data_IF_829768124348
#
_entry.id   IF_829768124348
#
_cell.length_a   1.000
_cell.length_b   1.000
_cell.length_c   1.000
_cell.angle_alpha   90.00
_cell.angle_beta   90.00
_cell.angle_gamma   90.00
#
_symmetry.space_group_name_H-M   'P 1'
#
loop_
_entity.id
_entity.type
_entity.pdbx_description
1 polymer ?
#
# COMPACT_ATOMS: atom_id res chain seq x y z
N UNK A 1 -9.73 32.64 -1.44
CA UNK A 1 -9.70 32.20 -2.86
C UNK A 1 -8.78 31.24 -2.94
N UNK A 2 -9.68 30.31 -4.66
CA UNK A 2 -10.77 30.89 -5.30
C UNK A 2 -10.93 29.01 -5.74
N UNK A 3 -12.12 28.47 -5.60
CA UNK A 3 -13.04 28.33 -6.84
C UNK A 3 -12.01 27.52 -7.93
N UNK A 4 -12.83 26.68 -8.13
CA UNK A 4 -12.63 25.68 -9.44
C UNK A 4 -12.27 24.52 -8.51
N UNK A 5 -13.23 23.08 -8.83
CA UNK A 5 -14.19 22.52 -10.21
C UNK A 5 -15.37 22.51 -9.54
N UNK A 6 -16.78 23.10 -10.13
CA UNK A 6 -17.73 22.33 -10.61
C UNK A 6 -18.17 21.85 -11.95
N UNK A 7 -17.80 20.46 -11.80
CA UNK A 7 -18.41 19.59 -13.11
C UNK A 7 -17.29 18.42 -13.36
N UNK A 8 -18.12 17.37 -12.60
CA UNK A 8 -18.10 16.13 -13.04
C UNK A 8 -18.97 15.34 -12.35
N UNK A 9 -20.42 15.45 -12.29
CA UNK A 9 -21.48 14.72 -11.91
C UNK A 9 -21.89 14.51 -13.21
N UNK A 10 -21.40 13.14 -14.35
CA UNK A 10 -22.87 12.35 -15.00
C UNK A 10 -21.77 11.04 -15.35
N UNK A 11 -22.76 9.85 -15.23
CA UNK A 11 -22.75 8.44 -16.06
C UNK A 11 -22.33 7.27 -14.78
N UNK A 12 -23.15 6.58 -14.54
CA UNK A 12 -22.69 5.69 -13.83
C UNK A 12 -22.11 4.53 -13.97
N UNK A 13 -21.12 4.06 -12.64
CA UNK A 13 -21.28 3.00 -12.57
C UNK A 13 -20.22 2.60 -11.10
N UNK A 14 -20.60 2.17 -9.90
CA UNK A 14 -20.22 2.71 -8.64
C UNK A 14 -18.51 2.77 -8.77
N UNK A 15 -18.21 4.05 -8.57
CA UNK A 15 -16.73 4.74 -8.73
C UNK A 15 -16.52 4.80 -7.16
N UNK A 16 -15.93 3.92 -6.16
CA UNK A 16 -15.16 4.23 -5.27
C UNK A 16 -14.15 5.29 -5.45
N UNK A 17 -14.85 6.30 -5.78
CA UNK A 17 -14.09 7.92 -5.45
C UNK A 17 -13.69 8.03 -3.80
N UNK A 18 -12.67 8.28 -3.65
CA UNK A 18 -11.65 9.04 -2.85
C UNK A 18 -11.05 10.06 -3.13
N UNK A 19 -10.49 10.85 -2.29
CA UNK A 19 -9.12 11.86 -3.19
C UNK A 19 -8.10 11.10 -1.93
N UNK A 20 -6.56 11.10 -2.93
CA UNK A 20 -5.82 11.37 -1.56
C UNK A 20 -4.80 12.95 -2.26
N UNK A 21 -4.50 13.32 -1.43
CA UNK A 21 -3.64 14.68 -1.25
C UNK A 21 -2.74 14.30 0.00
N UNK A 22 -1.40 13.96 -0.59
CA UNK A 22 -0.17 13.40 0.36
C UNK A 22 0.61 14.23 0.41
N UNK A 23 0.95 15.16 1.56
CA UNK A 23 1.73 16.44 1.53
C UNK A 23 2.21 16.30 2.96
N UNK A 24 2.61 14.87 3.32
CA UNK A 24 3.78 14.79 4.73
C UNK A 24 4.40 15.65 4.97
N UNK A 25 4.53 16.59 5.72
CA UNK A 25 5.77 17.85 6.00
C UNK A 25 5.95 17.28 7.11
N UNK A 26 5.43 16.26 7.90
CA UNK A 26 6.28 16.35 9.04
C UNK A 26 5.58 14.92 10.12
N UNK A 27 6.21 14.91 10.95
CA UNK A 27 5.83 13.61 11.57
C UNK A 27 4.59 12.98 12.61
N UNK A 28 4.02 12.05 12.08
CA UNK A 28 2.92 11.54 12.58
C UNK A 28 3.01 11.40 13.62
N UNK A 29 2.73 12.27 14.97
CA UNK A 29 2.64 11.53 16.82
C UNK A 29 1.63 11.02 16.63
N UNK A 30 1.88 9.60 17.30
CA UNK A 30 0.39 8.59 17.41
C UNK A 30 -0.45 9.10 18.99
N UNK A 31 -1.18 9.99 18.50
CA UNK A 31 -2.26 10.64 19.79
C UNK A 31 -3.81 10.37 18.97
N UNK A 32 -4.13 8.94 18.65
CA UNK A 32 -6.04 9.13 18.39
C UNK A 32 -6.33 9.53 17.09
N UNK A 33 -5.70 9.49 16.07
CA UNK A 33 -6.38 9.80 14.97
C UNK A 33 -6.37 8.69 13.75
N UNK A 34 -6.84 8.33 12.98
CA UNK A 34 -7.08 7.28 12.18
C UNK A 34 -6.38 7.79 10.69
N UNK A 35 -5.53 7.26 9.71
CA UNK A 35 -4.65 7.76 9.02
C UNK A 35 -5.43 7.27 7.84
N UNK A 36 -6.46 7.66 6.85
CA UNK A 36 -7.08 7.45 5.78
C UNK A 36 -6.41 8.21 4.60
N UNK A 37 -6.23 7.05 3.42
CA UNK A 37 -5.47 7.20 2.06
C UNK A 37 -6.57 6.88 1.26
N UNK A 38 -6.59 7.17 0.21
CA UNK A 38 -6.98 6.64 -1.23
C UNK A 38 -6.13 6.35 -2.49
N UNK A 39 -6.17 5.41 -3.02
CA UNK A 39 -5.13 5.08 -4.62
C UNK A 39 -5.97 4.59 -5.02
N UNK A 40 -5.20 4.24 -6.27
CA UNK A 40 -5.91 3.36 -7.52
C UNK A 40 -4.47 3.30 -8.20
N UNK A 41 -4.38 1.67 -8.27
CA UNK A 41 -3.65 0.89 -9.10
C UNK A 41 -4.47 0.60 -10.62
N UNK A 42 -3.73 1.06 -11.36
CA UNK A 42 -4.21 0.96 -12.49
C UNK A 42 -3.33 0.30 -13.77
N UNK A 43 -3.43 -0.54 -14.51
CA UNK A 43 -2.68 -1.06 -15.53
C UNK A 43 -3.81 -1.73 -16.92
N UNK A 44 -2.86 -1.17 -17.88
CA UNK A 44 -3.29 -1.72 -19.31
C UNK A 44 -3.35 -3.32 -19.55
N UNK A 45 -2.40 -4.06 -19.17
CA UNK A 45 -2.18 -5.44 -19.42
C UNK A 45 -3.35 -6.29 -18.30
N UNK A 46 -4.47 -6.68 -18.99
CA UNK A 46 -5.27 -8.06 -17.91
C UNK A 46 -4.57 -8.89 -17.49
N UNK A 47 -3.51 -9.38 -18.39
CA UNK A 47 -2.73 -10.28 -17.92
C UNK A 47 -1.61 -10.43 -16.70
N UNK A 48 -0.86 -9.58 -17.09
CA UNK A 48 0.23 -9.40 -16.30
C UNK A 48 0.47 -7.90 -15.42
N UNK A 49 0.56 -7.72 -14.08
CA UNK A 49 0.24 -6.55 -13.37
C UNK A 49 1.22 -6.58 -12.18
N UNK A 50 1.73 -5.95 -11.36
CA UNK A 50 2.37 -5.74 -10.38
C UNK A 50 3.46 -4.67 -10.16
N UNK A 51 4.09 -4.81 -8.67
CA UNK A 51 3.72 -5.37 -7.97
C UNK A 51 2.53 -4.82 -6.81
N UNK A 52 2.71 -3.41 -7.17
CA UNK A 52 1.10 -2.96 -5.95
C UNK A 52 2.40 -2.22 -5.52
N UNK A 53 1.75 -1.38 -3.95
CA UNK A 53 2.03 -0.48 -3.07
C UNK A 53 2.56 -0.73 -1.61
N UNK A 54 3.01 -0.07 -0.87
CA UNK A 54 3.07 -0.32 0.48
C UNK A 54 2.59 1.16 1.06
N UNK A 55 2.21 1.35 2.22
CA UNK A 55 2.31 2.33 3.03
C UNK A 55 3.55 1.78 4.23
N UNK A 56 3.88 3.10 4.73
CA UNK A 56 4.93 3.01 5.63
C UNK A 56 4.83 3.98 6.85
N UNK A 57 4.99 3.02 7.78
CA UNK A 57 5.07 4.31 9.39
C UNK A 57 6.43 3.08 9.98
N UNK A 58 7.80 4.05 9.64
CA UNK A 58 9.11 3.56 9.81
C UNK A 58 9.78 4.74 10.04
N UNK A 59 10.78 4.37 10.83
CA UNK A 59 12.26 4.95 11.43
C UNK A 59 12.69 5.90 10.39
N UNK A 60 12.82 5.00 9.49
CA UNK A 60 13.75 5.67 8.09
C UNK A 60 12.23 6.14 7.27
N UNK A 61 13.14 7.26 6.30
CA UNK A 61 12.17 8.15 5.92
C UNK A 61 12.70 7.93 4.13
N UNK A 62 11.66 7.74 3.20
CA UNK A 62 11.52 7.80 1.37
C UNK A 62 13.23 7.16 1.25
N UNK A 63 13.39 6.25 1.84
CA UNK A 63 14.53 5.76 1.15
C UNK A 63 14.22 4.39 0.52
N UNK A 64 14.51 4.34 -0.64
CA UNK A 64 14.62 3.97 -1.87
C UNK A 64 15.03 2.31 -1.62
N UNK A 65 14.34 1.39 -2.45
CA UNK A 65 15.04 -0.28 -2.25
C UNK A 65 13.83 -0.83 -3.18
N UNK A 66 14.07 -2.33 -2.68
CA UNK A 66 13.02 -3.51 -3.22
C UNK A 66 12.06 -3.49 -2.82
N UNK A 67 11.56 -3.32 -1.95
CA UNK A 67 10.25 -3.49 -0.88
C UNK A 67 9.00 -2.55 -1.24
N UNK A 68 8.94 -2.89 -2.29
CA UNK A 68 7.64 -1.85 -2.70
C UNK A 68 8.35 -0.45 -3.25
N UNK A 69 9.05 -0.15 -3.05
CA UNK A 69 10.02 0.77 -3.66
C UNK A 69 10.83 1.72 -2.46
N UNK A 70 10.39 0.91 -1.46
CA UNK A 70 11.27 1.03 0.11
C UNK A 70 12.52 0.43 0.61
N UNK A 71 13.61 0.69 1.41
CA UNK A 71 14.73 0.25 1.43
C UNK A 71 14.04 -1.41 2.37
N UNK A 72 15.10 -2.61 2.27
CA UNK A 72 14.64 -3.63 2.71
C UNK A 72 15.08 -3.83 4.61
N UNK A 73 14.85 -4.80 5.38
CA UNK A 73 15.00 -4.98 6.69
C UNK A 73 14.41 -3.23 7.03
N UNK A 74 13.60 -2.76 6.90
CA UNK A 74 12.63 -1.54 7.45
C UNK A 74 12.51 -1.86 9.06
N UNK A 75 13.04 -0.81 9.95
CA UNK A 75 12.18 -0.50 11.24
C UNK A 75 10.72 0.33 11.62
N UNK A 76 9.60 -1.06 11.96
CA UNK A 76 8.07 0.02 11.93
C UNK A 76 7.23 -0.90 11.31
N UNK A 77 6.68 -0.05 10.78
CA UNK A 77 4.90 -1.08 10.28
C UNK A 77 5.12 -1.06 8.57
N UNK A 78 4.67 -1.55 7.91
CA UNK A 78 4.68 -1.81 6.46
C UNK A 78 2.82 -2.58 6.20
N UNK A 79 2.06 -2.22 5.63
CA UNK A 79 1.35 -2.28 4.79
C UNK A 79 1.58 -2.42 3.43
N UNK A 80 1.00 -3.61 2.98
CA UNK A 80 1.40 -3.91 1.81
C UNK A 80 -0.14 -4.28 0.76
N UNK A 81 -0.23 -3.66 -0.24
CA UNK A 81 -1.36 -4.01 -1.25
C UNK A 81 -0.68 -4.26 -2.53
N UNK A 82 -0.45 -5.94 -2.21
CA UNK A 82 -0.11 -6.63 -3.18
C UNK A 82 -0.92 -7.10 -4.25
N UNK A 83 -0.80 -7.12 -5.72
CA UNK A 83 -1.64 -7.19 -7.29
C UNK A 83 -0.85 -8.54 -7.71
N UNK A 84 0.06 -8.92 -7.11
CA UNK A 84 0.55 -10.20 -7.91
C UNK A 84 1.39 -11.24 -7.03
N UNK A 85 0.74 -12.26 -7.39
CA UNK A 85 1.23 -13.96 -6.64
C UNK A 85 3.11 -14.16 -6.83
N UNK A 86 3.75 -13.85 -6.41
CA UNK A 86 5.06 -14.69 -6.64
C UNK A 86 5.21 -15.90 -5.65
N UNK A 87 4.23 -16.38 -5.22
CA UNK A 87 4.47 -17.85 -4.86
C UNK A 87 2.25 -18.74 -5.11
N UNK A 88 2.52 -19.73 -4.99
CA UNK A 88 1.01 -20.47 -4.37
C UNK A 88 0.77 -19.85 -3.28
N UNK A 89 -0.48 -19.21 -3.01
CA UNK A 89 -1.13 -18.69 -2.06
C UNK A 89 -2.62 -19.52 -1.69
N UNK A 90 -2.86 -19.53 -0.33
CA UNK A 90 -4.18 -19.85 0.34
C UNK A 90 -4.96 -19.19 -0.02
N UNK A 91 -4.66 -17.69 -0.26
CA UNK A 91 -6.10 -16.45 -0.70
C UNK A 91 -5.33 -16.12 -2.09
N UNK A 92 -6.36 -15.42 -2.21
CA UNK A 92 -6.41 -14.59 -3.91
C UNK A 92 -5.67 -13.30 -3.57
N UNK A 93 -5.17 -13.45 -5.05
CA UNK A 93 -4.79 -11.34 -5.15
C UNK A 93 -5.77 -11.19 -5.92
N UNK A 94 -5.38 -9.05 -5.56
CA UNK A 94 -4.97 -8.85 -5.07
C UNK A 94 -5.05 -8.67 -3.33
N UNK A 95 -4.14 -8.33 -2.50
CA UNK A 95 -4.39 -8.86 -0.91
C UNK A 95 -3.34 -7.83 -0.42
N UNK A 96 -4.29 -7.18 0.93
CA UNK A 96 -3.39 -6.86 1.61
C UNK A 96 -2.91 -7.53 3.23
N UNK A 97 -1.55 -6.82 3.24
CA UNK A 97 -0.70 -7.52 4.47
C UNK A 97 -0.22 -6.55 5.03
N UNK A 98 0.36 -6.86 6.46
CA UNK A 98 0.40 -6.43 7.61
C UNK A 98 1.73 -6.94 7.84
N UNK A 99 3.40 -6.19 8.02
CA UNK A 99 4.08 -6.48 8.37
C UNK A 99 5.13 -5.67 9.65
N UNK A 100 5.75 -6.29 10.88
CA UNK A 100 6.40 -5.44 11.69
C UNK A 100 7.75 -5.67 11.20
N UNK A 101 8.48 -4.87 10.72
CA UNK A 101 9.78 -4.87 10.57
C UNK A 101 10.75 -4.74 12.05
N UNK A 102 11.75 -5.32 12.18
CA UNK A 102 12.38 -5.09 13.01
C UNK A 102 14.06 -4.59 13.02
N UNK A 103 14.36 -4.26 11.79
CA UNK A 103 14.90 -3.33 11.18
C UNK A 103 16.24 -4.73 10.63
N UNK A 104 16.13 -6.26 10.80
CA UNK A 104 16.97 -6.90 10.66
C UNK A 104 16.94 -8.15 9.14
N UNK A 105 15.27 -8.10 9.56
CA UNK A 105 14.36 -9.69 8.59
C UNK A 105 13.74 -8.80 7.58
N UNK A 106 14.56 -9.77 6.30
CA UNK A 106 14.12 -9.19 5.46
C UNK A 106 12.92 -9.36 4.43
N UNK A 107 12.15 -8.77 3.85
CA UNK A 107 10.98 -9.26 2.92
C UNK A 107 11.27 -10.23 2.00
N UNK A 108 10.48 -11.25 2.33
CA UNK A 108 10.20 -12.25 1.44
C UNK A 108 9.65 -11.84 0.25
N UNK A 109 10.27 -11.70 -0.56
CA UNK A 109 9.22 -10.98 -1.90
C UNK A 109 8.81 -12.81 -2.81
N UNK A 110 9.90 -13.34 -2.74
CA UNK A 110 9.43 -14.78 -3.15
C UNK A 110 8.35 -15.63 -2.67
N UNK A 111 8.29 -15.24 -1.84
CA UNK A 111 6.90 -15.68 -0.87
C UNK A 111 5.95 -14.90 -0.13
N UNK A 112 5.59 -13.58 -0.74
CA UNK A 112 4.47 -12.35 -0.75
C UNK A 112 4.87 -11.63 0.67
N UNK A 113 6.17 -12.15 1.41
CA UNK A 113 6.22 -11.61 2.73
C UNK A 113 5.40 -12.72 3.75
N UNK A 114 4.58 -13.58 3.38
CA UNK A 114 3.80 -14.56 4.24
C UNK A 114 4.42 -14.61 5.36
N UNK A 115 5.53 -15.05 5.42
CA UNK A 115 6.11 -15.93 6.78
C UNK A 115 6.32 -14.52 7.64
N UNK A 116 6.12 -13.54 8.07
CA UNK A 116 5.73 -12.07 8.52
C UNK A 116 4.81 -11.51 8.42
N UNK A 117 4.12 -12.22 7.65
CA UNK A 117 2.39 -11.36 7.80
C UNK A 117 2.15 -11.67 9.60
N UNK A 118 1.29 -10.34 9.86
CA UNK A 118 1.12 -10.10 11.72
C UNK A 118 -0.48 -10.59 11.40
N UNK A 119 -1.21 -9.58 9.68
CA UNK A 119 -2.65 -9.76 9.73
C UNK A 119 -2.73 -9.76 8.41
N UNK A 120 -4.12 -10.38 6.94
CA UNK A 120 -4.01 -9.90 5.93
C UNK A 120 -5.41 -9.57 5.27
N UNK A 121 -5.92 -9.25 4.26
CA UNK A 121 -7.07 -9.83 3.82
C UNK A 121 -7.28 -9.67 2.43
N UNK A 122 -8.15 -10.38 1.84
CA UNK A 122 -8.25 -10.40 0.24
C UNK A 122 -8.64 -8.78 -0.08
N UNK A 123 -8.76 -8.39 -0.97
CA UNK A 123 -9.32 -7.29 -1.58
C UNK A 123 -10.66 -8.10 -2.54
N UNK A 124 -11.72 -7.52 -2.06
CA UNK A 124 -12.73 -8.33 -2.80
C UNK A 124 -13.87 -6.73 -3.69
#
# INVERSE_FOLDING_TARGET
MAALLKDLALWGLAICTIFIVVKANTSVEPIGESVEFEFKIDGHNPNLYGDGMAVWFTTDRAKPGPVFGFIDKFEGLGIFFDTYANSRQSHSFPYVMAMLGDGHTEYDNANDGKSNEIAGCEVI
#
